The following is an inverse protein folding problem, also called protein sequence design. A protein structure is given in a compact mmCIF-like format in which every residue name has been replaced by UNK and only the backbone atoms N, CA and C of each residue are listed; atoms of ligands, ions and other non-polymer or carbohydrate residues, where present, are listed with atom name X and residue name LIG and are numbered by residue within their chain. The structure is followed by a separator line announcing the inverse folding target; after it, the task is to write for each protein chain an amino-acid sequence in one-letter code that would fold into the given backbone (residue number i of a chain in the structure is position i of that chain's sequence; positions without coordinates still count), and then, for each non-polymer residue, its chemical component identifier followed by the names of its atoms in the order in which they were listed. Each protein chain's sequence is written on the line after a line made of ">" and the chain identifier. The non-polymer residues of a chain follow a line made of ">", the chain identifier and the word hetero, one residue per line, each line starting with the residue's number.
data_IF_741249009260
#
_entry.id   IF_741249009260
#
_cell.length_a   1.000
_cell.length_b   1.000
_cell.length_c   1.000
_cell.angle_alpha   90.00
_cell.angle_beta   90.00
_cell.angle_gamma   90.00
#
_symmetry.space_group_name_H-M   'P 1'
#
loop_
_entity.id
_entity.type
_entity.pdbx_description
1 polymer ?
#
# COMPACT_ATOMS: atom_id res chain seq x y z
N UNK A 1 -0.79 11.38 3.11
CA UNK A 1 -1.42 12.67 3.61
C UNK A 1 -2.28 13.04 2.55
N UNK A 2 -3.08 14.32 3.21
CA UNK A 2 -3.94 14.99 2.54
C UNK A 2 -3.17 16.31 2.20
N UNK A 3 -2.78 17.08 1.07
CA UNK A 3 -1.90 18.44 0.86
C UNK A 3 -0.84 18.58 0.40
N UNK A 4 0.11 19.15 0.57
CA UNK A 4 1.44 19.27 0.50
C UNK A 4 2.33 18.02 0.81
N UNK A 5 2.91 17.27 0.07
CA UNK A 5 3.50 18.08 -1.97
C UNK A 5 2.15 17.53 -2.40
N UNK A 6 2.19 15.93 -2.41
CA UNK A 6 0.46 15.54 -3.63
C UNK A 6 -0.22 16.34 -3.55
N UNK A 7 -0.90 17.50 -3.25
CA UNK A 7 -2.14 18.04 -2.97
C UNK A 7 -3.30 17.47 -2.78
N UNK A 8 -4.48 17.57 -2.55
CA UNK A 8 -5.86 17.33 -2.22
C UNK A 8 -6.48 16.51 -3.31
N UNK A 9 -5.93 16.15 -5.00
CA UNK A 9 -5.86 15.23 -5.74
C UNK A 9 -5.44 13.99 -5.84
N UNK A 10 -4.24 13.79 -4.95
CA UNK A 10 -3.37 12.55 -5.27
C UNK A 10 -3.84 11.93 -3.54
N UNK A 11 -4.12 10.42 -3.56
CA UNK A 11 -3.71 10.12 -2.36
C UNK A 11 -1.98 9.58 -1.83
N UNK A 12 -1.94 10.02 -0.55
CA UNK A 12 -0.38 8.91 -0.42
C UNK A 12 -0.10 9.18 1.23
N UNK A 13 0.70 8.97 1.88
CA UNK A 13 1.12 8.81 3.16
C UNK A 13 2.63 9.42 3.43
N UNK A 14 3.09 9.30 4.90
CA UNK A 14 4.26 9.66 5.48
C UNK A 14 4.78 8.80 6.77
N UNK A 15 5.68 8.28 7.00
CA UNK A 15 5.80 7.75 8.25
C UNK A 15 7.65 8.56 8.78
N UNK A 16 7.68 8.38 10.01
CA UNK A 16 9.04 8.87 10.18
C UNK A 16 9.09 7.39 11.52
N UNK A 17 9.82 7.25 11.87
CA UNK A 17 9.97 6.31 13.10
C UNK A 17 11.63 6.80 13.35
N UNK A 18 11.72 6.82 15.05
CA UNK A 18 13.11 7.19 15.80
C UNK A 18 13.59 5.10 15.90
N UNK A 19 14.77 5.32 15.30
CA UNK A 19 15.18 4.11 15.57
C UNK A 19 16.86 3.93 16.79
N UNK A 20 17.43 2.75 17.20
CA UNK A 20 18.84 2.83 17.99
C UNK A 20 19.50 3.86 16.99
N UNK A 21 20.74 4.01 17.85
CA UNK A 21 21.63 4.47 17.35
C UNK A 21 21.55 5.90 16.59
N UNK A 22 20.78 6.56 17.34
CA UNK A 22 20.15 8.09 16.22
C UNK A 22 20.08 7.89 15.04
N UNK A 23 19.10 6.59 14.58
CA UNK A 23 18.88 6.66 13.27
C UNK A 23 17.12 7.02 13.01
N UNK A 24 17.22 7.65 11.83
CA UNK A 24 15.46 8.03 11.47
C UNK A 24 15.52 7.21 10.51
N UNK A 25 14.37 6.82 10.44
CA UNK A 25 13.62 6.28 8.80
C UNK A 25 12.37 7.12 8.43
N UNK A 26 12.53 7.79 7.66
CA UNK A 26 11.70 8.21 6.78
C UNK A 26 11.22 7.81 5.52
N UNK A 27 9.73 7.54 4.91
CA UNK A 27 9.21 6.71 3.97
C UNK A 27 8.08 7.69 3.85
N UNK A 28 8.01 7.59 2.11
CA UNK A 28 6.58 8.51 1.53
C UNK A 28 5.85 7.63 0.71
N UNK A 29 4.77 7.68 0.68
CA UNK A 29 4.02 6.70 0.07
C UNK A 29 3.14 7.11 -1.22
N UNK A 30 2.95 7.25 -2.25
CA UNK A 30 2.08 7.47 -3.68
C UNK A 30 1.46 6.09 -3.96
N UNK A 31 -0.08 7.18 -3.79
CA UNK A 31 -0.84 6.37 -4.94
C UNK A 31 -0.48 6.17 -6.00
N UNK A 32 -0.28 4.96 -6.84
CA UNK A 32 0.01 4.86 -8.60
C UNK A 32 -1.34 4.78 -8.82
N UNK A 33 -2.46 5.27 -9.08
CA UNK A 33 -3.80 5.90 -9.49
C UNK A 33 -3.80 7.24 -9.98
N UNK A 34 -2.57 8.09 -10.09
CA UNK A 34 -2.41 9.60 -9.84
C UNK A 34 -2.89 9.63 -11.41
N UNK A 35 -3.49 11.22 -12.17
CA UNK A 35 -3.83 10.93 -13.17
C UNK A 35 -2.61 11.57 -13.86
N UNK A 36 -2.42 12.81 -13.38
CA UNK A 36 -1.22 13.35 -14.19
C UNK A 36 0.37 12.90 -14.46
N UNK A 37 0.67 12.16 -15.68
CA UNK A 37 1.62 11.80 -15.74
C UNK A 37 3.17 12.38 -15.63
N UNK A 38 3.15 13.63 -15.62
CA UNK A 38 4.41 14.59 -14.94
C UNK A 38 4.91 14.17 -13.49
N UNK A 39 3.78 13.66 -12.64
CA UNK A 39 3.72 12.98 -10.87
C UNK A 39 4.83 12.26 -10.87
N UNK A 40 6.41 12.61 -10.62
CA UNK A 40 7.14 11.71 -9.90
C UNK A 40 7.29 11.60 -8.69
N UNK A 41 7.13 10.02 -7.47
CA UNK A 41 6.95 9.90 -6.82
C UNK A 41 8.24 9.73 -6.03
N UNK A 42 9.43 9.45 -6.95
CA UNK A 42 10.29 9.73 -5.96
C UNK A 42 11.00 10.85 -5.95
N UNK A 43 10.67 12.14 -6.62
CA UNK A 43 10.66 13.74 -6.49
C UNK A 43 9.23 14.15 -5.68
N UNK A 44 8.76 13.72 -5.44
CA UNK A 44 7.71 13.91 -4.09
C UNK A 44 8.57 13.63 -3.00
N UNK A 45 8.89 12.86 -2.83
CA UNK A 45 9.74 12.01 -1.34
C UNK A 45 10.86 13.65 -1.29
N UNK A 46 11.56 13.36 -2.47
CA UNK A 46 12.72 14.27 -1.81
C UNK A 46 11.95 15.70 -1.75
N UNK A 47 10.98 16.41 -2.61
CA UNK A 47 10.37 17.44 -1.98
C UNK A 47 9.46 17.44 -0.69
N UNK A 48 9.00 16.05 -0.24
CA UNK A 48 9.01 16.39 1.46
C UNK A 48 9.79 16.41 2.25
N UNK A 49 11.03 15.62 1.88
CA UNK A 49 12.03 15.88 2.95
C UNK A 49 12.53 17.68 3.29
N UNK A 50 12.35 18.35 2.51
CA UNK A 50 11.97 20.02 2.78
C UNK A 50 10.91 20.66 3.75
N UNK A 51 10.10 19.67 3.94
CA UNK A 51 9.06 20.05 4.89
C UNK A 51 9.83 20.43 6.10
N UNK A 52 9.51 22.03 6.73
CA UNK A 52 10.27 22.48 8.10
C UNK A 52 10.69 21.28 8.97
N UNK A 53 9.25 20.85 9.92
CA UNK A 53 9.78 19.78 10.81
C UNK A 53 10.66 18.46 10.07
N UNK A 54 10.73 17.96 9.05
CA UNK A 54 11.36 16.66 8.37
C UNK A 54 12.67 17.22 8.31
N UNK A 55 12.60 18.59 7.58
CA UNK A 55 14.48 19.19 7.52
C UNK A 55 14.89 19.19 8.82
N UNK A 56 14.27 19.92 9.89
CA UNK A 56 14.92 19.97 10.95
C UNK A 56 14.94 18.56 12.37
N UNK A 57 14.93 17.76 11.65
CA UNK A 57 14.74 16.00 11.85
C UNK A 57 16.55 15.45 11.21
N UNK A 58 16.00 15.73 9.98
CA UNK A 58 16.89 15.10 9.00
C UNK A 58 18.60 15.80 9.01
N UNK A 59 18.51 16.93 9.82
CA UNK A 59 19.77 18.23 9.67
C UNK A 59 20.98 17.84 10.16
N UNK A 60 22.01 17.82 9.15
CA UNK A 60 23.22 17.08 10.03
C UNK A 60 23.15 15.65 9.79
N UNK A 61 22.42 14.85 9.32
CA UNK A 61 22.51 13.53 9.44
C UNK A 61 23.04 13.07 8.01
N UNK A 62 23.84 11.54 8.23
CA UNK A 62 23.90 10.93 6.73
C UNK A 62 23.08 9.82 6.48
N UNK A 63 22.54 9.99 5.17
CA UNK A 63 21.76 8.62 4.78
C UNK A 63 22.58 7.76 4.86
N UNK A 64 22.27 6.68 5.75
CA UNK A 64 22.75 5.31 5.95
C UNK A 64 22.04 4.14 4.68
N UNK A 65 21.17 4.37 4.19
CA UNK A 65 20.54 3.14 3.57
C UNK A 65 19.13 3.90 2.66
N UNK A 66 19.15 2.83 1.85
CA UNK A 66 17.95 3.45 0.56
C UNK A 66 17.12 2.45 0.30
N UNK A 67 15.68 2.64 -0.10
CA UNK A 67 14.70 1.58 -0.45
C UNK A 67 13.65 1.89 -1.07
N UNK A 68 12.92 1.31 -2.19
CA UNK A 68 11.37 1.72 -2.66
C UNK A 68 10.58 0.25 -3.05
N UNK A 69 9.77 0.07 -2.64
CA UNK A 69 8.69 -0.74 -3.21
C UNK A 69 7.43 -1.10 -2.95
N UNK A 70 6.96 -0.73 -4.45
CA UNK A 70 5.59 -1.38 -4.63
C UNK A 70 4.79 -2.27 -3.63
N UNK A 71 3.54 -1.91 -3.47
CA UNK A 71 2.41 -2.78 -2.08
C UNK A 71 1.18 -2.53 -2.78
N UNK A 72 0.30 -3.77 -3.38
CA UNK A 72 -1.23 -4.16 -3.68
C UNK A 72 -2.16 -3.55 -2.43
N UNK A 73 -2.86 -2.42 -2.48
CA UNK A 73 -3.90 -2.08 -1.11
C UNK A 73 -5.07 -2.20 -2.07
N UNK A 74 -5.43 -3.29 -2.86
CA UNK A 74 -6.50 -3.12 -3.73
C UNK A 74 -7.82 -3.99 -2.92
N UNK A 75 -7.59 -4.61 -1.57
CA UNK A 75 -8.39 -5.12 -0.86
C UNK A 75 -8.71 -6.38 -1.46
N UNK A 76 -10.19 -7.18 -0.44
CA UNK A 76 -10.47 -8.97 -0.79
C UNK A 76 -10.71 -8.80 -2.27
N UNK A 77 -11.32 -7.56 -3.26
CA UNK A 77 -11.38 -7.41 -4.63
C UNK A 77 -9.79 -8.09 -5.54
N UNK A 78 -8.88 -7.75 -5.01
CA UNK A 78 -7.80 -7.64 -6.25
C UNK A 78 -7.04 -8.73 -5.54
N UNK A 79 -7.39 -9.51 -4.55
CA UNK A 79 -6.45 -10.66 -4.04
C UNK A 79 -6.48 -11.84 -5.51
N UNK A 80 -5.05 -12.07 -5.80
CA UNK A 80 -5.42 -13.43 -6.79
C UNK A 80 -5.17 -14.23 -6.31
N UNK A 81 -4.94 -15.60 -7.15
CA UNK A 81 -5.10 -17.11 -6.71
C UNK A 81 -4.08 -17.22 -5.96
N UNK A 82 -4.17 -17.41 -4.45
CA UNK A 82 -2.95 -17.57 -3.76
C UNK A 82 -2.42 -18.63 -3.78
N UNK A 83 -2.84 -20.07 -4.50
CA UNK A 83 -2.21 -21.29 -4.41
C UNK A 83 -2.03 -21.42 -5.37
N UNK A 84 -1.21 -21.92 -5.71
CA UNK A 84 -0.69 -22.98 -7.41
C UNK A 84 0.43 -24.31 -7.37
N UNK A 85 0.36 -25.13 -8.13
CA UNK A 85 1.33 -26.38 -7.81
C UNK A 85 2.45 -25.77 -7.18
N UNK A 86 3.36 -26.36 -6.50
CA UNK A 86 4.46 -26.21 -5.63
C UNK A 86 4.69 -24.66 -5.07
N UNK A 87 3.66 -23.77 -4.59
CA UNK A 87 3.80 -22.56 -4.18
C UNK A 87 2.73 -22.09 -3.75
N UNK A 88 3.15 -20.82 -2.84
CA UNK A 88 1.65 -19.65 -2.75
C UNK A 88 2.53 -18.35 -2.29
N UNK A 89 1.34 -17.43 -2.35
CA UNK A 89 1.53 -15.94 -2.13
C UNK A 89 1.07 -15.83 -0.79
N UNK A 90 1.78 -14.93 -0.11
CA UNK A 90 1.59 -14.63 1.68
C UNK A 90 1.84 -13.01 1.74
N UNK A 91 1.38 -12.98 2.49
CA UNK A 91 1.44 -11.34 2.70
C UNK A 91 1.11 -10.07 1.97
N UNK A 92 1.89 -9.52 2.02
CA UNK A 92 2.08 -8.18 0.44
C UNK A 92 1.90 -8.77 -0.93
N UNK A 93 2.71 -9.84 -0.86
CA UNK A 93 2.53 -10.20 -2.27
C UNK A 93 1.20 -11.21 -3.15
N UNK A 94 0.19 -11.34 -1.44
CA UNK A 94 -0.87 -11.81 -1.59
C UNK A 94 -1.79 -10.48 -1.81
N UNK A 95 -1.37 -9.28 -2.22
CA UNK A 95 -2.29 -7.91 -1.91
C UNK A 95 -2.76 -7.96 -0.10
N UNK A 96 -2.87 -8.81 1.17
CA UNK A 96 -3.47 -8.90 2.05
C UNK A 96 -3.17 -7.60 3.00
N UNK A 97 -3.09 -6.04 2.59
CA UNK A 97 -2.85 -5.02 3.24
C UNK A 97 -4.55 -4.86 3.45
N UNK A 98 -4.75 -4.35 4.71
CA UNK A 98 -5.45 -3.74 5.36
C UNK A 98 -5.67 -1.88 4.83
N UNK A 99 -6.12 -1.81 3.88
CA UNK A 99 -5.82 -0.17 3.42
C UNK A 99 -6.38 0.83 4.98
N UNK A 100 -7.77 0.96 5.60
CA UNK A 100 -8.04 1.62 6.34
C UNK A 100 -7.12 2.18 8.02
N UNK A 101 -6.54 0.87 8.29
CA UNK A 101 -5.51 0.59 9.29
C UNK A 101 -4.10 1.06 8.98
N UNK A 102 -4.14 1.27 7.79
CA UNK A 102 -2.56 1.36 6.92
C UNK A 102 -1.63 0.17 7.75
N UNK A 103 -1.90 -1.51 7.70
CA UNK A 103 -1.73 -1.99 8.20
C UNK A 103 -1.42 -3.32 7.41
N UNK A 104 -0.28 -3.97 7.36
CA UNK A 104 -0.82 -5.76 6.52
C UNK A 104 0.19 -6.04 7.62
N UNK A 105 1.00 -6.21 8.83
CA UNK A 105 1.79 -7.49 9.43
C UNK A 105 1.56 -8.01 9.46
N UNK A 106 -0.05 -8.31 10.78
CA UNK A 106 -0.94 -9.32 11.44
C UNK A 106 -1.52 -9.65 10.07
N UNK A 107 -1.89 -9.70 9.29
CA UNK A 107 -2.51 -10.20 7.91
C UNK A 107 -1.05 -11.50 7.03
N UNK A 108 -0.14 -10.45 7.17
CA UNK A 108 0.99 -11.26 6.72
C UNK A 108 1.89 -12.49 7.42
N UNK A 109 1.83 -11.87 8.92
CA UNK A 109 2.09 -13.12 9.61
C UNK A 109 0.82 -14.06 9.50
N UNK A 110 -0.21 -13.91 10.03
CA UNK A 110 -1.56 -14.76 9.83
C UNK A 110 -1.57 -16.50 8.46
N UNK A 111 -1.02 -15.68 7.66
CA UNK A 111 -0.95 -16.06 6.19
C UNK A 111 0.89 -16.73 6.39
N UNK A 112 1.67 -16.39 7.06
CA UNK A 112 2.48 -17.34 7.13
C UNK A 112 2.37 -18.29 7.98
N UNK A 113 1.58 -17.91 8.75
CA UNK A 113 1.47 -19.52 9.75
C UNK A 113 0.61 -20.56 9.06
N UNK A 114 -0.48 -19.92 8.43
CA UNK A 114 -1.88 -20.73 7.66
C UNK A 114 -1.09 -21.29 6.29
N UNK A 115 -0.08 -20.98 5.90
CA UNK A 115 0.79 -21.75 4.82
C UNK A 115 1.47 -22.67 5.28
N UNK A 116 2.25 -21.98 6.43
CA UNK A 116 3.71 -23.36 6.99
C UNK A 116 2.50 -24.45 7.66
N UNK A 117 1.60 -24.37 8.01
CA UNK A 117 0.56 -25.37 8.44
C UNK A 117 0.24 -25.93 7.50
N UNK A 118 -0.31 -25.54 6.49
CA UNK A 118 -1.11 -26.26 5.14
C UNK A 118 0.18 -26.84 4.17
N UNK A 119 1.24 -26.47 4.49
CA UNK A 119 2.59 -27.42 3.45
C UNK A 119 3.03 -28.44 4.56
N UNK A 120 2.81 -28.29 5.72
CA UNK A 120 3.13 -29.43 6.95
C UNK A 120 2.56 -30.41 6.92
N UNK A 121 1.13 -30.19 6.43
CA UNK A 121 0.13 -31.29 6.67
C UNK A 121 0.50 -32.17 4.85
N UNK A 122 0.40 -31.45 4.39
CA UNK A 122 0.82 -32.04 2.74
C UNK A 122 2.27 -32.65 2.59
N UNK A 123 3.01 -32.12 3.25
CA UNK A 123 4.48 -32.97 3.31
C UNK A 123 4.38 -34.15 4.31
N UNK A 124 3.81 -34.00 5.26
CA UNK A 124 3.51 -35.28 5.79
C UNK A 124 2.88 -36.03 5.43
N UNK A 125 2.08 -35.62 4.63
CA UNK A 125 0.92 -36.69 3.74
C UNK A 125 1.93 -37.51 2.54
N UNK A 126 3.00 -37.12 2.39
CA UNK A 126 3.81 -37.71 1.28
C UNK A 126 3.27 -36.80 -0.52
N UNK A 127 3.06 -35.80 -0.36
CA UNK A 127 2.39 -35.03 -1.16
C UNK A 127 3.93 -34.24 -1.49
N UNK A 128 3.73 -33.83 -1.96
CA UNK A 128 5.09 -32.78 -2.98
C UNK A 128 4.58 -32.06 -4.21
N UNK A 129 5.18 -30.81 -4.56
CA UNK A 129 4.45 -29.95 -5.91
C UNK A 129 3.04 -29.71 -5.90
N UNK A 130 2.02 -29.59 -4.76
CA UNK A 130 0.76 -30.18 -4.42
C UNK A 130 0.47 -28.29 -4.17
N UNK A 131 -1.04 -28.48 -4.35
CA UNK A 131 -1.68 -27.31 -4.36
C UNK A 131 -2.04 -27.01 -3.25
N UNK A 132 -2.16 -26.10 -2.20
CA UNK A 132 -2.01 -26.14 -0.72
C UNK A 132 -3.83 -25.49 -0.35
N UNK A 133 -5.08 -26.17 -0.99
CA UNK A 133 -5.82 -25.38 -0.88
C UNK A 133 -6.54 -25.51 0.43
N UNK A 134 -5.76 -25.58 1.39
CA UNK A 134 -6.41 -25.39 3.05
C UNK A 134 -6.08 -23.72 3.09
N UNK A 135 -5.01 -24.01 3.06
CA UNK A 135 -3.99 -22.47 2.86
C UNK A 135 -5.25 -21.53 1.89
N UNK A 136 -5.45 -21.42 0.85
CA UNK A 136 -6.44 -20.97 0.13
C UNK A 136 -7.51 -20.64 0.58
N UNK A 137 -8.58 -21.40 1.05
CA UNK A 137 -9.74 -21.77 1.80
C UNK A 137 -9.53 -20.86 3.45
N UNK A 138 -8.31 -20.58 3.87
CA UNK A 138 -8.37 -20.04 5.25
C UNK A 138 -8.12 -18.48 5.03
N UNK A 139 -7.21 -18.19 3.86
CA UNK A 139 -7.52 -17.00 3.48
C UNK A 139 -8.55 -16.38 2.93
N UNK A 140 -9.78 -16.97 1.74
CA UNK A 140 -10.60 -16.45 1.86
C UNK A 140 -11.97 -16.84 3.23
N UNK A 141 -12.11 -17.61 3.96
CA UNK A 141 -12.82 -17.44 4.82
C UNK A 141 -12.30 -17.33 6.26
N UNK A 142 -11.15 -17.61 6.51
CA UNK A 142 -10.50 -16.92 7.52
C UNK A 142 -10.37 -15.56 8.44
N UNK A 143 -9.65 -15.27 9.37
CA UNK A 143 -9.66 -14.46 10.04
C UNK A 143 -9.17 -13.15 8.69
N UNK A 144 -8.11 -13.56 8.02
CA UNK A 144 -7.54 -12.26 7.10
C UNK A 144 -9.28 -12.28 6.16
N UNK A 145 -9.58 -13.06 5.64
CA UNK A 145 -10.87 -12.77 4.61
C UNK A 145 -11.71 -12.02 5.47
N UNK A 146 -12.22 -12.51 6.57
CA UNK A 146 -13.48 -11.49 7.44
C UNK A 146 -12.82 -10.15 7.89
N UNK A 147 -11.26 -9.99 7.84
CA UNK A 147 -10.91 -8.37 8.21
C UNK A 147 -11.34 -7.35 7.24
N UNK A 148 -10.57 -8.48 5.81
CA UNK A 148 -10.92 -7.29 4.34
C UNK A 148 -11.96 -7.33 3.68
N UNK A 149 -12.99 -8.08 4.20
CA UNK A 149 -14.22 -7.94 4.08
C UNK A 149 -15.28 -6.65 4.29
N UNK A 150 -14.47 -6.32 5.73
CA UNK A 150 -15.22 -5.57 6.46
C UNK A 150 -14.35 -4.08 5.69
N UNK A 151 -13.84 -4.04 5.25
CA UNK A 151 -12.99 -2.92 4.43
C UNK A 151 -12.92 -2.73 3.23
N UNK A 152 -13.55 -3.73 2.48
CA UNK A 152 -13.78 -4.16 0.90
C UNK A 152 -14.13 -2.72 0.45
N UNK A 153 -15.21 -1.68 0.52
CA UNK A 153 -15.59 -0.85 -0.12
C UNK A 153 -14.46 0.82 -0.10
N UNK A 154 -14.04 0.53 0.56
CA UNK A 154 -12.68 2.30 1.19
C UNK A 154 -11.87 2.30 -0.48
N UNK A 155 -11.15 1.14 -0.82
CA UNK A 155 -10.41 1.01 -2.15
C UNK A 155 -11.11 1.91 -3.50
N UNK A 156 -12.21 0.91 -3.30
CA UNK A 156 -12.91 1.52 -4.61
C UNK A 156 -13.88 2.30 -4.73
N UNK A 157 -14.02 3.31 -3.34
CA UNK A 157 -14.90 4.24 -3.50
C UNK A 157 -13.72 5.46 -3.41
N UNK A 158 -12.75 5.43 -2.71
CA UNK A 158 -11.46 6.18 -2.55
C UNK A 158 -10.77 6.28 -4.22
N UNK A 159 -10.70 5.56 -5.17
CA UNK A 159 -10.41 5.77 -6.92
C UNK A 159 -11.69 6.50 -7.55
N UNK A 160 -12.94 5.99 -7.17
CA UNK A 160 -14.18 6.74 -7.76
C UNK A 160 -14.29 8.29 -7.37
N UNK A 161 -14.11 8.40 -5.91
CA UNK A 161 -14.45 10.01 -5.25
C UNK A 161 -13.12 10.41 -5.27
N UNK A 162 -11.97 10.13 -5.24
CA UNK A 162 -10.91 10.99 -4.53
C UNK A 162 -10.95 10.55 -3.25
N UNK A 163 -9.59 10.99 -3.01
CA UNK A 163 -9.42 10.32 -1.05
C UNK A 163 -10.29 11.19 0.20
N UNK A 164 -10.77 12.63 0.08
CA UNK A 164 -11.77 12.70 0.83
C UNK A 164 -13.12 12.35 0.82
N UNK A 165 -13.81 12.31 -0.29
CA UNK A 165 -15.47 12.24 -0.51
C UNK A 165 -14.70 10.31 -0.24
N UNK A 166 -14.40 9.69 -0.82
CA UNK A 166 -13.76 8.19 -0.73
C UNK A 166 -14.07 8.13 0.73
N UNK A 167 -13.10 8.36 1.68
CA UNK A 167 -13.02 8.23 3.10
C UNK A 167 -14.22 8.55 4.10
N UNK A 168 -14.85 9.89 4.05
CA UNK A 168 -15.95 10.23 4.52
C UNK A 168 -17.47 8.82 3.84
N UNK A 169 -17.47 8.07 2.88
CA UNK A 169 -18.03 7.15 2.28
C UNK A 169 -18.35 5.87 2.92
N UNK A 170 -16.44 5.83 2.35
CA UNK A 170 -16.02 4.74 3.02
C UNK A 170 -16.29 4.69 4.91
N UNK A 171 -16.03 4.97 5.28
CA UNK A 171 -15.84 5.64 6.88
C UNK A 171 -17.57 5.00 7.33
N UNK A 172 -18.35 5.92 6.34
CA UNK A 172 -19.58 5.63 6.62
C UNK A 172 -20.29 4.17 6.71
N UNK A 173 -20.06 3.48 5.93
CA UNK A 173 -20.27 2.04 5.11
C UNK A 173 -19.19 0.97 6.27
N UNK A 174 -18.43 1.25 6.74
CA UNK A 174 -17.64 0.37 7.65
C UNK A 174 -18.41 0.14 8.66
N UNK A 175 -18.60 2.39 9.11
CA UNK A 175 -19.26 1.90 10.72
C UNK A 175 -20.91 1.37 10.40
N UNK A 176 -21.23 1.57 9.40
CA UNK A 176 -22.95 0.65 8.77
C UNK A 176 -22.96 -0.27 9.44
N UNK A 177 -21.68 -1.22 8.81
CA UNK A 177 -21.21 -2.61 8.89
C UNK A 177 -20.91 -2.85 10.13
N UNK A 178 -20.58 -2.62 10.65
CA UNK A 178 -20.39 -2.70 12.17
C UNK A 178 -21.14 -2.86 13.53
N UNK A 179 -22.42 -1.96 13.06
CA UNK A 179 -23.76 -2.36 13.52
C UNK A 179 -24.59 -3.38 13.39
N UNK A 180 -25.00 -3.24 11.31
CA UNK A 180 -26.08 -3.97 10.63
C UNK A 180 -25.22 -5.96 10.68
N UNK A 181 -24.11 -5.98 10.48
CA UNK A 181 -23.39 -6.74 9.50
C UNK A 181 -22.88 -7.12 8.32
N UNK A 182 -23.79 -6.15 7.47
CA UNK A 182 -23.80 -6.10 5.88
C UNK A 182 -23.62 -4.40 5.92
N UNK A 183 -23.37 -4.25 4.25
CA UNK A 183 -23.04 -3.34 3.82
C UNK A 183 -24.08 -2.89 2.92
N UNK A 184 -24.71 -1.71 2.77
CA UNK A 184 -25.38 -0.95 1.54
C UNK A 184 -24.79 -0.88 0.32
N UNK A 185 -23.68 -0.80 0.51
CA UNK A 185 -23.22 -0.83 -0.91
C UNK A 185 -22.82 -2.19 -1.61
N UNK A 186 -22.99 -2.95 -0.70
CA UNK A 186 -22.67 -4.72 -1.53
C UNK A 186 -21.01 -4.91 -1.52
N UNK A 187 -20.57 -4.99 -2.90
CA UNK A 187 -19.24 -5.39 -2.59
C UNK A 187 -19.07 -4.43 -4.17
N UNK A 188 -18.27 -3.34 -3.57
CA UNK A 188 -18.07 -2.49 -5.24
C UNK A 188 -17.11 -2.95 -6.26
N UNK A 189 -16.79 -2.74 -7.18
CA UNK A 189 -15.26 -3.35 -7.94
C UNK A 189 -14.52 -2.11 -8.68
N UNK A 190 -13.34 -2.48 -8.46
CA UNK A 190 -12.52 -1.20 -8.89
C UNK A 190 -12.79 -0.74 -10.61
N UNK A 191 -12.48 0.14 -10.42
CA UNK A 191 -13.30 0.86 -12.12
C UNK A 191 -11.76 0.47 -13.01
N UNK A 192 -11.12 1.25 -12.50
CA UNK A 192 -9.72 1.23 -13.89
C UNK A 192 -8.93 0.89 -12.97
N UNK A 193 -8.01 0.04 -13.80
CA UNK A 193 -6.23 -0.13 -12.95
C UNK A 193 -5.93 1.28 -12.78
N UNK A 194 -4.50 1.25 -11.93
CA UNK A 194 -3.66 2.41 -11.85
C UNK A 194 -3.12 2.56 -13.23
N UNK A 195 -2.61 2.11 -14.05
CA UNK A 195 -2.26 2.46 -15.61
C UNK A 195 -2.92 3.21 -16.11
N UNK A 196 -4.72 2.67 -16.45
CA UNK A 196 -5.53 3.03 -16.73
C UNK A 196 -5.90 4.54 -16.12
N UNK A 197 -5.67 4.70 -14.94
CA UNK A 197 -6.09 6.10 -14.11
C UNK A 197 -4.72 7.43 -14.55
N UNK A 198 -4.17 7.20 -15.72
CA UNK A 198 -3.09 8.01 -15.94
C UNK A 198 -3.76 8.67 -17.03
N UNK A 199 -3.81 9.94 -17.18
CA UNK A 199 -4.25 10.63 -18.35
C UNK A 199 -3.30 10.97 -19.29
N UNK A 200 -3.47 11.90 -20.07
CA UNK A 200 -2.30 12.20 -21.36
C UNK A 200 -1.89 13.49 -21.20
N UNK A 201 -0.41 12.99 -21.22
CA UNK A 201 0.16 14.41 -20.38
C UNK A 201 0.08 15.72 -20.94
N UNK A 202 -0.28 15.98 -22.42
CA UNK A 202 -0.71 17.16 -23.22
C UNK A 202 -2.32 17.96 -22.43
N UNK A 203 -3.18 16.63 -21.41
CA UNK A 203 -4.10 17.39 -20.41
C UNK A 203 -3.70 17.27 -19.24
N UNK A 204 -2.23 18.16 -18.98
CA UNK A 204 -2.45 18.57 -17.80
C UNK A 204 -0.73 19.27 -17.58
N UNK A 205 -1.18 20.27 -16.49
CA UNK A 205 0.27 20.85 -16.88
C UNK A 205 1.73 20.02 -16.07
N UNK A 206 2.45 20.53 -16.61
CA UNK A 206 3.74 19.79 -16.22
C UNK A 206 4.24 20.33 -14.66
N UNK A 207 4.90 19.56 -13.67
CA UNK A 207 5.31 19.48 -12.52
C UNK A 207 6.99 20.05 -12.50
N UNK A 208 7.38 20.88 -12.30
CA UNK A 208 8.92 20.95 -11.87
C UNK A 208 9.28 21.36 -11.09
N UNK A 209 10.11 20.29 -10.66
CA UNK A 209 10.44 19.66 -9.42
C UNK A 209 12.32 20.69 -9.22
N UNK A 210 11.79 20.72 -8.01
CA UNK A 210 13.63 21.53 -8.10
C UNK A 210 14.43 20.71 -7.74
N UNK A 211 15.65 21.28 -8.13
CA UNK A 211 16.46 20.26 -8.48
C UNK A 211 17.35 19.82 -6.91
N UNK A 212 17.81 18.97 -6.31
CA UNK A 212 18.18 18.28 -5.36
C UNK A 212 19.37 18.68 -4.94
N UNK A 213 19.46 19.45 -3.07
CA UNK A 213 20.13 20.33 -2.92
C UNK A 213 21.83 18.90 -2.30
N UNK A 214 21.90 18.44 -2.74
CA UNK A 214 23.10 17.07 -2.39
C UNK A 214 22.97 16.71 -0.64
N UNK A 215 22.31 17.31 -0.14
CA UNK A 215 22.27 17.48 1.49
C UNK A 215 20.87 16.94 2.30
N UNK A 216 19.91 17.47 2.17
CA UNK A 216 18.56 16.25 2.28
C UNK A 216 17.62 15.81 1.07
N UNK A 217 17.91 16.09 -0.06
CA UNK A 217 17.49 15.33 -1.62
C UNK A 217 18.30 15.41 -2.09
N UNK A 218 18.76 14.31 -3.17
CA UNK A 218 19.69 13.42 -3.55
C UNK A 218 18.93 13.07 -4.85
N UNK A 219 20.03 13.53 -6.19
CA UNK A 219 19.13 12.56 -7.18
C UNK A 219 19.06 11.02 -7.14
N UNK A 220 18.70 10.74 -8.03
CA UNK A 220 18.69 9.09 -8.65
C UNK A 220 19.13 8.41 -8.19
N UNK A 221 20.21 8.44 -8.76
CA UNK A 221 21.63 7.46 -9.05
C UNK A 221 22.78 7.91 -7.81
N UNK A 222 22.39 9.22 -7.61
CA UNK A 222 23.33 9.44 -5.96
C UNK A 222 22.57 9.03 -4.78
N UNK A 223 21.73 8.94 -4.81
CA UNK A 223 20.76 8.30 -4.25
C UNK A 223 20.59 6.40 -4.00
N UNK A 224 21.08 5.58 -4.98
CA UNK A 224 21.13 4.22 -4.70
C UNK A 224 22.94 3.88 -5.05
N UNK A 225 23.60 4.82 -4.86
CA UNK A 225 24.86 4.98 -4.78
C UNK A 225 25.36 5.02 -3.43
N UNK A 226 25.88 3.58 -2.15
CA UNK A 226 26.26 4.33 -1.03
C UNK A 226 27.84 4.51 -0.83
#
# INVERSE_FOLDING_TARGET
>A
TLGWPLGFKNSGGSFVYHLDNNQVYVGYIVDLNYKNPYLFPYMEFQNFKHHPKIANLLKGGKRVAYGARAVTKGGIQSIPKVVFPGGALLGCSAGLVNLPRIKGNHNAMHSGIDAAEAAFKAISAGRSGDILHDYGKSIKNGPIGKDLKKVRNVAPLNGRFGPLAGLLIGGFDMWFQSIFRFSLLGTLRHGKSDAQSTEKAKDHKEISYPKPDGLLSFDRLTNVSF
#
